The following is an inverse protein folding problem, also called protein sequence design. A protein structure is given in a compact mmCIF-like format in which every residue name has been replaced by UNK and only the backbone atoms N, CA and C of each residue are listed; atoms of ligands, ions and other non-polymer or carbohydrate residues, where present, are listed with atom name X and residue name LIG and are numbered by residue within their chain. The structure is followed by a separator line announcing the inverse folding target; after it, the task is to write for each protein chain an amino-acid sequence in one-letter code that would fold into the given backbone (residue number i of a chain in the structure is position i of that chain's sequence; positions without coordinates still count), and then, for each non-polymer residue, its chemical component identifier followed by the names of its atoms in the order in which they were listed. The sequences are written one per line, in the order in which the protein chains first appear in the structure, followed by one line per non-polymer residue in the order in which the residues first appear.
data_IF_864591524002
#
_entry.id   IF_864591524002
#
_cell.length_a   1.000
_cell.length_b   1.000
_cell.length_c   1.000
_cell.angle_alpha   90.00
_cell.angle_beta   90.00
_cell.angle_gamma   90.00
#
_symmetry.space_group_name_H-M   'P 1'
#
loop_
_entity.id
_entity.type
_entity.pdbx_description
1 polymer ?
#
# COMPACT_ATOMS: atom_id res chain seq x y z
N UNK A 1 -45.13 16.64 44.36
CA UNK A 1 -45.55 17.88 43.30
C UNK A 1 -43.60 18.07 42.52
N UNK A 2 -43.84 18.25 41.40
CA UNK A 2 -42.72 18.68 40.75
C UNK A 2 -41.45 17.43 40.15
N UNK A 3 -41.61 16.47 38.61
CA UNK A 3 -40.79 16.45 37.77
C UNK A 3 -41.56 16.80 36.55
N UNK A 4 -40.87 17.42 35.60
CA UNK A 4 -41.33 17.84 34.30
C UNK A 4 -40.52 16.68 33.62
N UNK A 5 -41.29 16.40 32.98
CA UNK A 5 -40.43 15.73 31.73
C UNK A 5 -39.65 16.14 30.73
N UNK A 6 -38.69 15.09 30.80
CA UNK A 6 -37.44 15.41 29.88
C UNK A 6 -37.74 15.21 28.63
N UNK A 7 -39.00 15.61 28.20
CA UNK A 7 -39.56 15.51 26.62
C UNK A 7 -39.07 16.25 25.22
N UNK A 8 -38.54 17.82 26.53
CA UNK A 8 -39.31 19.03 25.88
C UNK A 8 -37.25 19.24 25.20
N UNK A 9 -35.97 19.11 25.35
CA UNK A 9 -35.05 19.26 25.07
C UNK A 9 -34.25 18.59 24.20
N UNK A 10 -34.42 17.34 23.86
CA UNK A 10 -33.83 16.41 22.69
C UNK A 10 -34.52 16.90 21.32
N UNK A 11 -35.00 18.14 20.98
CA UNK A 11 -36.00 18.85 19.84
C UNK A 11 -34.99 19.86 18.72
N UNK A 12 -33.45 20.13 19.58
CA UNK A 12 -32.85 21.64 19.03
C UNK A 12 -31.55 20.95 19.06
N UNK A 13 -31.30 20.65 17.98
CA UNK A 13 -29.40 20.55 17.29
C UNK A 13 -29.39 19.08 16.87
N UNK A 14 -29.85 18.89 15.68
CA UNK A 14 -29.93 18.29 14.52
C UNK A 14 -29.32 19.29 13.69
N UNK A 15 -28.47 20.41 13.51
CA UNK A 15 -28.10 21.09 12.56
C UNK A 15 -28.59 20.30 11.33
N UNK A 16 -29.29 21.28 9.81
CA UNK A 16 -29.67 20.80 8.91
C UNK A 16 -28.24 19.83 7.68
N UNK A 17 -27.03 20.51 8.52
CA UNK A 17 -25.89 19.92 7.40
C UNK A 17 -25.46 18.13 8.27
N UNK A 18 -25.97 17.87 9.20
CA UNK A 18 -25.86 16.04 9.11
C UNK A 18 -26.82 15.52 8.45
N UNK A 19 -28.26 16.05 8.17
CA UNK A 19 -29.10 15.28 6.95
C UNK A 19 -28.94 15.29 5.68
N UNK A 20 -27.75 16.30 5.27
CA UNK A 20 -27.42 16.28 4.33
C UNK A 20 -26.19 15.63 3.51
N UNK A 21 -25.48 15.57 4.66
CA UNK A 21 -24.18 14.36 4.97
C UNK A 21 -24.46 13.05 4.64
N UNK A 22 -25.82 12.16 5.36
CA UNK A 22 -26.61 11.20 5.20
C UNK A 22 -27.21 11.12 3.72
N UNK A 23 -27.65 11.87 3.27
CA UNK A 23 -28.33 11.66 1.95
C UNK A 23 -27.65 11.58 0.87
N UNK A 24 -26.31 11.82 0.81
CA UNK A 24 -25.31 11.30 -0.24
C UNK A 24 -24.44 10.12 0.15
N UNK A 25 -24.66 9.48 0.95
CA UNK A 25 -24.14 7.98 1.11
C UNK A 25 -25.41 6.82 1.23
N UNK A 26 -25.98 7.15 0.56
CA UNK A 26 -26.85 5.90 0.53
C UNK A 26 -26.85 5.72 -1.35
N UNK A 27 -25.93 5.35 -1.60
CA UNK A 27 -25.47 4.11 -2.69
C UNK A 27 -25.11 2.79 -2.37
N UNK A 28 -25.26 2.15 -1.41
CA UNK A 28 -25.45 1.06 -1.33
C UNK A 28 -24.43 0.28 -2.27
N UNK A 29 -23.02 -0.12 -1.94
CA UNK A 29 -21.96 -0.84 -2.42
C UNK A 29 -22.31 -2.28 -2.02
N UNK A 30 -22.60 -2.90 -2.92
CA UNK A 30 -23.01 -4.57 -3.42
C UNK A 30 -21.59 -4.68 -3.10
N UNK A 31 -20.88 -5.59 -1.42
CA UNK A 31 -20.92 -6.64 -1.37
C UNK A 31 -21.40 -7.99 -1.73
N UNK A 32 -20.80 -8.42 -2.38
CA UNK A 32 -21.19 -9.52 -3.10
C UNK A 32 -21.99 -11.05 -1.74
N UNK A 33 -22.85 -11.23 -1.89
CA UNK A 33 -23.88 -12.29 -1.26
C UNK A 33 -23.69 -12.40 -0.41
N UNK A 34 -24.16 -10.96 0.83
CA UNK A 34 -24.43 -11.08 1.94
C UNK A 34 -25.57 -10.83 2.07
N UNK A 35 -27.01 -11.46 2.40
CA UNK A 35 -28.31 -11.05 3.14
C UNK A 35 -28.34 -11.10 4.68
N UNK A 36 -28.03 -10.38 5.32
CA UNK A 36 -28.39 -10.25 6.69
C UNK A 36 -29.38 -9.67 7.10
N UNK A 37 -30.63 -10.56 6.86
CA UNK A 37 -32.08 -10.02 7.49
C UNK A 37 -32.40 -10.22 8.63
N UNK A 38 -31.62 -9.50 10.00
CA UNK A 38 -31.92 -10.13 10.68
C UNK A 38 -32.04 -9.02 11.99
N UNK A 39 -32.87 -8.49 13.13
CA UNK A 39 -33.26 -7.92 14.13
C UNK A 39 -32.06 -7.47 14.76
N UNK A 40 -31.10 -8.34 15.35
CA UNK A 40 -30.28 -8.28 16.56
C UNK A 40 -28.88 -8.32 15.93
N UNK A 41 -28.48 -7.05 15.64
CA UNK A 41 -26.66 -6.99 15.27
C UNK A 41 -26.29 -5.21 15.54
N UNK A 42 -26.44 -5.18 17.08
CA UNK A 42 -25.32 -3.77 17.13
C UNK A 42 -24.64 -4.39 16.74
N UNK A 43 -24.08 -3.69 15.57
CA UNK A 43 -22.87 -3.62 14.83
C UNK A 43 -21.80 -3.04 15.77
N UNK A 44 -20.31 -3.67 16.57
CA UNK A 44 -20.10 -3.36 17.80
C UNK A 44 -19.02 -1.97 16.98
N UNK A 45 -19.71 -0.68 17.38
CA UNK A 45 -18.87 0.32 17.17
C UNK A 45 -17.29 0.23 16.91
N UNK A 46 -16.89 -0.73 17.82
CA UNK A 46 -15.21 -1.23 17.79
C UNK A 46 -15.17 -2.12 16.01
N UNK A 47 -16.32 -2.27 15.65
CA UNK A 47 -15.57 -3.33 14.02
C UNK A 47 -15.72 -1.95 13.17
N UNK A 48 -16.62 -1.06 13.16
CA UNK A 48 -17.59 -0.02 12.03
C UNK A 48 -16.22 0.86 12.51
N UNK A 49 -15.74 1.16 13.63
CA UNK A 49 -14.12 2.20 13.79
C UNK A 49 -13.11 1.36 13.18
N UNK A 50 -12.70 0.23 13.59
CA UNK A 50 -11.47 -0.75 12.43
C UNK A 50 -12.12 -0.55 11.02
N UNK A 51 -12.83 -0.97 9.99
CA UNK A 51 -13.67 -0.67 9.16
C UNK A 51 -13.27 0.67 8.89
N UNK A 52 -13.53 1.96 9.21
CA UNK A 52 -13.50 3.15 8.92
C UNK A 52 -11.93 3.53 9.04
N UNK A 53 -11.10 3.31 10.20
CA UNK A 53 -9.95 3.81 10.49
C UNK A 53 -8.64 2.44 9.27
N UNK A 54 -9.21 1.41 8.92
CA UNK A 54 -8.30 0.78 8.25
C UNK A 54 -8.61 1.31 6.99
N UNK A 55 -10.00 1.85 6.16
CA UNK A 55 -10.12 2.64 4.79
C UNK A 55 -9.58 3.89 5.15
N UNK A 56 -9.28 4.55 6.56
CA UNK A 56 -9.00 5.90 6.23
C UNK A 56 -7.56 6.15 6.38
N UNK A 57 -6.64 5.27 6.89
CA UNK A 57 -5.13 5.52 6.86
C UNK A 57 -4.63 4.81 5.76
N UNK A 58 -4.80 5.99 4.50
CA UNK A 58 -3.82 6.08 3.44
C UNK A 58 -2.53 6.70 4.24
N UNK A 59 -1.89 5.47 4.83
CA UNK A 59 -0.69 5.88 5.15
C UNK A 59 0.24 6.33 3.80
N UNK A 60 0.51 7.42 4.38
CA UNK A 60 1.79 8.27 3.75
C UNK A 60 2.95 7.74 3.76
N UNK A 61 3.67 6.34 3.64
CA UNK A 61 4.59 5.33 4.55
C UNK A 61 5.63 6.56 3.20
N UNK A 62 6.57 7.33 4.11
CA UNK A 62 7.38 7.86 2.82
C UNK A 62 8.14 7.12 2.31
N UNK A 63 8.84 5.79 3.03
CA UNK A 63 9.13 4.32 2.81
C UNK A 63 8.71 3.22 2.71
N UNK A 64 9.05 2.53 2.29
CA UNK A 64 8.38 1.18 2.32
C UNK A 64 9.41 0.02 2.84
N UNK A 65 9.35 -0.47 4.09
CA UNK A 65 10.40 -1.80 4.27
C UNK A 65 9.79 -3.21 3.81
N UNK A 66 10.58 -3.99 4.42
CA UNK A 66 10.56 -5.40 4.16
C UNK A 66 8.90 -6.08 4.86
N UNK A 67 9.20 -5.34 6.14
CA UNK A 67 8.26 -5.52 7.42
C UNK A 67 6.69 -4.73 7.49
N UNK A 68 6.87 -4.27 6.29
CA UNK A 68 5.71 -3.39 6.00
C UNK A 68 5.05 -3.98 4.55
N UNK A 69 6.00 -4.86 3.60
CA UNK A 69 5.41 -5.69 2.95
C UNK A 69 4.88 -7.10 3.62
N UNK A 70 5.75 -7.55 4.24
CA UNK A 70 5.07 -8.98 5.18
C UNK A 70 3.37 -8.35 5.77
N UNK A 71 3.50 -7.26 6.24
CA UNK A 71 1.98 -6.91 6.90
C UNK A 71 0.59 -6.53 6.13
N UNK A 72 1.10 -5.99 5.10
CA UNK A 72 0.21 -5.96 3.45
C UNK A 72 0.07 -7.50 3.29
N UNK A 73 0.68 -8.51 3.21
CA UNK A 73 0.52 -10.00 2.89
C UNK A 73 -0.23 -9.91 4.09
N UNK A 74 -0.47 -10.05 5.29
CA UNK A 74 -1.80 -10.40 6.30
C UNK A 74 -2.91 -9.74 6.26
N UNK A 75 -3.06 -8.52 5.98
CA UNK A 75 -4.38 -7.35 5.39
C UNK A 75 -4.54 -8.31 3.94
N UNK A 76 -3.90 -8.87 3.70
CA UNK A 76 -4.85 -8.88 1.98
C UNK A 76 -5.56 -10.23 2.37
N UNK A 77 -5.56 -11.01 3.52
CA UNK A 77 -5.98 -12.39 4.09
C UNK A 77 -5.55 -13.40 4.10
N UNK A 78 -4.57 -13.61 3.88
CA UNK A 78 -3.13 -14.68 4.05
C UNK A 78 -3.03 -15.04 5.34
N UNK A 79 -3.81 -16.07 5.36
CA UNK A 79 -3.49 -16.82 7.22
C UNK A 79 -2.12 -17.18 6.79
N UNK A 80 -1.18 -16.48 7.37
CA UNK A 80 -0.05 -17.21 7.30
C UNK A 80 0.81 -15.99 8.60
N UNK A 81 1.45 -16.83 9.90
CA UNK A 81 1.97 -16.22 10.77
C UNK A 81 2.93 -15.20 10.67
N UNK A 82 3.21 -14.31 11.37
CA UNK A 82 3.66 -12.96 10.65
C UNK A 82 5.35 -13.03 10.78
N UNK A 83 5.59 -14.01 11.69
CA UNK A 83 7.02 -14.36 11.17
C UNK A 83 7.56 -14.79 10.02
N UNK A 84 6.92 -15.78 9.45
CA UNK A 84 6.38 -16.57 8.08
C UNK A 84 6.39 -15.89 6.86
N UNK A 85 5.66 -14.91 7.20
CA UNK A 85 5.40 -13.90 6.19
C UNK A 85 6.27 -12.88 5.91
N UNK A 86 7.42 -12.54 6.89
CA UNK A 86 8.46 -11.67 7.03
C UNK A 86 9.81 -12.66 5.93
N UNK A 87 9.61 -14.00 6.56
CA UNK A 87 10.27 -14.83 5.93
C UNK A 87 10.58 -14.79 4.67
N UNK A 88 9.52 -15.09 3.70
CA UNK A 88 8.89 -15.44 2.80
C UNK A 88 9.15 -14.18 1.76
N UNK A 89 9.14 -12.63 2.45
CA UNK A 89 10.03 -11.47 1.82
C UNK A 89 10.94 -11.65 1.70
N UNK A 90 11.95 -11.89 2.68
CA UNK A 90 13.13 -12.07 2.62
C UNK A 90 14.05 -13.54 1.94
N UNK A 91 13.44 -14.34 1.59
CA UNK A 91 13.69 -15.21 0.78
C UNK A 91 13.81 -14.76 -0.56
N UNK A 92 12.03 -14.47 -0.68
CA UNK A 92 11.76 -13.32 -2.58
C UNK A 92 13.26 -12.45 -2.75
N UNK A 93 13.04 -12.03 -1.59
CA UNK A 93 14.76 -10.95 -1.90
C UNK A 93 16.03 -11.38 -2.48
N UNK A 94 16.53 -12.43 -1.35
CA UNK A 94 17.56 -13.45 -1.39
C UNK A 94 17.29 -14.15 -2.86
N UNK A 95 16.15 -15.06 -3.72
CA UNK A 95 15.85 -15.33 -4.38
C UNK A 95 16.26 -14.18 -5.86
N UNK A 96 15.94 -13.13 -5.96
CA UNK A 96 16.43 -12.07 -6.87
C UNK A 96 17.92 -11.77 -6.82
N UNK A 97 18.66 -11.48 -5.39
CA UNK A 97 19.87 -11.56 -5.65
C UNK A 97 20.72 -12.27 -6.16
N UNK A 98 20.14 -13.52 -5.84
CA UNK A 98 21.07 -14.56 -6.06
C UNK A 98 20.97 -15.20 -7.68
N UNK A 99 19.93 -14.79 -8.25
CA UNK A 99 19.68 -14.91 -9.59
C UNK A 99 20.39 -13.66 -10.84
N UNK A 100 19.84 -12.63 -9.90
CA UNK A 100 21.26 -11.23 -10.68
C UNK A 100 22.28 -11.42 -10.12
N UNK A 101 22.97 -12.28 -9.62
CA UNK A 101 24.18 -12.40 -8.93
C UNK A 101 25.21 -13.32 -10.28
N UNK A 102 23.97 -14.30 -10.69
CA UNK A 102 24.26 -15.38 -11.64
C UNK A 102 24.37 -15.10 -12.73
N UNK A 103 24.27 -13.72 -13.01
CA UNK A 103 24.26 -13.86 -14.96
C UNK A 103 23.25 -13.69 -15.20
N UNK A 104 21.93 -13.89 -14.91
CA UNK A 104 20.57 -14.16 -15.38
C UNK A 104 19.30 -12.86 -15.00
N UNK A 105 18.86 -12.98 -15.80
CA UNK A 105 17.78 -11.43 -16.35
C UNK A 105 16.42 -12.34 -15.42
N UNK A 106 15.78 -11.26 -14.62
CA UNK A 106 14.23 -11.40 -13.87
C UNK A 106 13.31 -11.02 -14.64
N UNK A 107 12.15 -11.02 -15.04
CA UNK A 107 10.82 -10.58 -15.62
C UNK A 107 10.06 -10.87 -14.37
N UNK A 108 9.56 -9.85 -14.04
CA UNK A 108 8.48 -9.30 -13.13
C UNK A 108 7.13 -8.80 -13.92
N UNK A 109 6.11 -9.90 -14.45
CA UNK A 109 5.04 -9.38 -15.34
C UNK A 109 4.38 -8.40 -14.47
N UNK A 110 3.90 -7.43 -15.60
CA UNK A 110 3.62 -6.27 -15.23
C UNK A 110 4.36 -5.37 -14.78
N UNK A 111 5.38 -5.46 -14.14
CA UNK A 111 6.31 -4.56 -13.07
C UNK A 111 7.49 -4.33 -13.91
N UNK A 112 8.45 -5.25 -14.24
CA UNK A 112 9.48 -4.53 -15.73
C UNK A 112 10.67 -5.83 -15.26
N UNK A 113 11.52 -5.48 -16.12
CA UNK A 113 12.99 -6.59 -15.95
C UNK A 113 13.93 -5.95 -15.73
N UNK A 114 14.39 -6.57 -14.79
CA UNK A 114 15.72 -6.09 -14.05
C UNK A 114 16.64 -7.12 -14.77
N UNK A 115 18.43 -6.59 -15.30
CA UNK A 115 18.68 -7.39 -15.99
C UNK A 115 20.47 -6.43 -15.84
N UNK A 116 21.73 -7.49 -16.20
CA UNK A 116 23.14 -6.69 -15.79
C UNK A 116 23.44 -5.87 -17.16
N UNK A 117 23.82 -5.37 -16.63
CA UNK A 117 24.88 -3.85 -17.43
C UNK A 117 26.38 -3.88 -17.35
N UNK A 118 26.99 -4.18 -18.52
CA UNK A 118 28.40 -3.90 -18.70
C UNK A 118 28.25 -2.66 -19.02
N UNK A 119 29.11 -1.96 -17.99
CA UNK A 119 30.00 -0.64 -18.29
C UNK A 119 31.52 -0.60 -18.61
N UNK A 120 31.56 0.40 -19.50
CA UNK A 120 33.26 0.40 -20.13
C UNK A 120 33.41 1.30 -19.22
N UNK A 121 35.22 0.84 -19.10
CA UNK A 121 35.88 1.60 -18.58
C UNK A 121 35.52 3.13 -19.41
N UNK A 122 35.78 4.51 -18.49
CA UNK A 122 35.89 5.60 -18.95
C UNK A 122 36.36 6.71 -18.07
N UNK A 123 36.70 7.91 -18.39
CA UNK A 123 37.68 9.11 -17.68
C UNK A 123 36.31 9.35 -17.48
N UNK A 124 36.09 9.73 -15.64
CA UNK A 124 35.47 10.64 -14.92
C UNK A 124 36.28 11.77 -14.56
N UNK A 125 35.33 12.37 -13.62
CA UNK A 125 35.67 13.80 -13.10
C UNK A 125 35.54 13.32 -11.43
N UNK A 126 36.14 14.05 -10.29
CA UNK A 126 35.77 14.13 -9.11
C UNK A 126 34.90 15.64 -9.08
N UNK A 127 33.54 15.64 -8.47
CA UNK A 127 32.93 16.68 -8.82
C UNK A 127 33.11 17.88 -7.85
N UNK A 128 34.20 17.71 -6.89
CA UNK A 128 34.88 18.77 -5.96
C UNK A 128 35.60 19.11 -6.52
N UNK A 129 36.87 18.64 -7.10
CA UNK A 129 38.01 19.33 -7.37
C UNK A 129 38.48 19.29 -9.03
N UNK A 130 37.33 18.35 -9.77
CA UNK A 130 38.01 18.46 -10.94
C UNK A 130 38.49 17.84 -11.85
N UNK A 131 39.78 17.23 -11.03
CA UNK A 131 40.63 15.83 -10.83
C UNK A 131 39.90 14.60 -12.41
N UNK A 132 40.96 14.26 -12.86
CA UNK A 132 40.48 13.18 -13.63
C UNK A 132 40.80 12.11 -13.02
N UNK A 133 39.75 11.09 -12.98
CA UNK A 133 39.82 9.37 -12.68
C UNK A 133 39.33 8.59 -13.25
N UNK A 134 40.56 7.68 -13.81
CA UNK A 134 39.83 6.40 -14.12
C UNK A 134 38.70 5.36 -13.79
N UNK A 135 37.92 5.20 -14.37
CA UNK A 135 36.40 4.46 -13.80
C UNK A 135 36.38 3.24 -13.93
N UNK A 136 36.94 2.13 -13.43
CA UNK A 136 37.32 0.55 -13.78
C UNK A 136 35.86 0.31 -14.44
N UNK A 137 35.75 -0.89 -15.21
CA UNK A 137 34.47 -1.41 -16.05
C UNK A 137 34.24 -2.53 -14.68
N UNK A 138 32.53 -1.98 -14.65
CA UNK A 138 31.99 -3.16 -13.78
C UNK A 138 30.37 -3.59 -14.26
N UNK A 139 29.77 -4.18 -13.70
CA UNK A 139 28.61 -4.82 -13.95
C UNK A 139 27.44 -3.96 -12.58
N UNK A 140 26.39 -3.14 -13.31
CA UNK A 140 25.10 -2.18 -13.17
C UNK A 140 24.20 -3.37 -12.99
N UNK A 141 23.41 -3.70 -12.08
CA UNK A 141 21.96 -4.03 -12.06
C UNK A 141 21.01 -2.42 -12.88
N UNK A 142 20.33 -3.00 -13.81
CA UNK A 142 19.88 -1.98 -14.01
C UNK A 142 17.73 -2.39 -14.73
N UNK A 143 17.20 -1.68 -13.64
CA UNK A 143 15.59 -1.91 -14.14
C UNK A 143 14.81 -1.12 -15.43
N UNK A 144 14.46 -2.18 -16.05
CA UNK A 144 13.61 -1.54 -17.48
C UNK A 144 12.05 -2.09 -16.88
N UNK A 145 11.10 -0.71 -16.87
CA UNK A 145 9.64 -0.91 -16.19
C UNK A 145 8.69 -1.27 -17.53
N UNK A 146 7.99 -1.79 -17.37
CA UNK A 146 6.78 -2.69 -17.93
C UNK A 146 6.08 -1.53 -18.84
N UNK A 147 5.16 -1.73 -19.55
CA UNK A 147 4.46 -0.28 -20.53
C UNK A 147 3.25 -0.38 -19.31
N UNK A 148 2.76 -1.33 -18.96
CA UNK A 148 2.00 -1.54 -18.00
C UNK A 148 1.79 -0.93 -16.50
N UNK A 149 3.38 -0.67 -16.26
CA UNK A 149 3.88 -0.40 -15.39
C UNK A 149 3.90 1.29 -15.45
N UNK A 150 4.71 1.76 -16.29
CA UNK A 150 4.77 3.05 -16.74
C UNK A 150 3.51 3.92 -17.21
N UNK A 151 2.15 2.88 -17.73
CA UNK A 151 0.63 3.93 -17.69
C UNK A 151 0.37 4.01 -16.43
N UNK A 152 0.68 3.27 -15.89
CA UNK A 152 -0.19 2.64 -13.85
C UNK A 152 0.71 4.17 -13.56
N UNK A 153 1.74 4.28 -13.53
CA UNK A 153 2.55 5.74 -12.80
C UNK A 153 2.28 7.31 -13.04
N UNK A 154 1.92 7.31 -14.82
CA UNK A 154 1.67 8.20 -15.34
C UNK A 154 -0.19 8.72 -14.95
N UNK A 155 -1.09 7.80 -14.81
CA UNK A 155 -2.08 7.46 -14.69
C UNK A 155 -2.64 8.87 -13.62
N UNK A 156 -1.39 8.77 -12.48
CA UNK A 156 -1.69 8.97 -11.26
C UNK A 156 -0.96 10.41 -11.24
N UNK A 157 -0.13 10.92 -11.67
CA UNK A 157 0.47 12.49 -11.88
C UNK A 157 -0.45 13.08 -12.73
#
# INVERSE_FOLDING_TARGET
MAYMSIKALSGLLMTTTMKQLLKKRTQYFLIRGCRVLSKHYIIDIRVLINIILVTRRRLRMANITRKDIANYMLRIGVEIDPIQALDYVNQIVDILVKKISSGEDILIFNFGKFFIRHKRQRIGRNPRTGDQLTISPRRVVAFRPSPAFRKKVQKNA
#
